data_IF_738392010385
#
_entry.id   IF_738392010385
#
_cell.length_a   1.000
_cell.length_b   1.000
_cell.length_c   1.000
_cell.angle_alpha   90.00
_cell.angle_beta   90.00
_cell.angle_gamma   90.00
#
_symmetry.space_group_name_H-M   'P 1'
#
loop_
_entity.id
_entity.type
_entity.pdbx_description
1 polymer ?
#
# COMPACT_ATOMS: atom_id res chain seq x y z
N UNK A 1 -0.11 11.75 13.62
CA UNK A 1 -1.00 10.81 13.83
C UNK A 1 -0.02 9.45 14.15
N UNK A 2 -0.04 8.82 15.77
CA UNK A 2 0.77 7.54 15.99
C UNK A 2 -0.42 6.52 15.92
N UNK A 3 0.14 5.74 15.32
CA UNK A 3 -1.26 4.21 14.93
C UNK A 3 -0.05 3.05 15.28
N UNK A 4 -0.11 2.66 16.82
CA UNK A 4 0.17 1.48 17.65
C UNK A 4 -0.06 -0.12 17.27
N UNK A 5 1.04 -0.51 16.72
CA UNK A 5 0.68 -2.04 16.29
C UNK A 5 -0.07 -1.82 14.73
N UNK A 6 0.26 -0.78 13.84
CA UNK A 6 0.25 -1.18 12.55
C UNK A 6 1.22 -1.61 12.08
N UNK A 7 0.68 -2.49 10.63
CA UNK A 7 1.89 -3.26 10.48
C UNK A 7 2.17 -3.01 8.81
N UNK A 8 1.29 -2.75 8.29
CA UNK A 8 1.23 -2.30 6.90
C UNK A 8 1.70 -1.12 6.11
N UNK A 9 2.48 -0.39 5.12
CA UNK A 9 2.81 0.53 4.31
C UNK A 9 1.83 1.54 4.26
N UNK A 10 0.80 1.11 3.45
CA UNK A 10 0.15 2.39 3.20
C UNK A 10 -1.53 1.86 4.16
N UNK A 11 -1.64 3.55 4.29
CA UNK A 11 -2.97 3.69 5.26
C UNK A 11 -4.57 3.65 4.49
N UNK A 12 -5.10 3.57 4.56
CA UNK A 12 -6.80 3.83 4.63
C UNK A 12 -6.86 2.75 3.03
N UNK A 13 -6.87 1.89 2.66
CA UNK A 13 -7.06 0.99 1.52
C UNK A 13 -8.47 0.44 1.90
N UNK A 14 -9.03 0.07 0.98
CA UNK A 14 -10.50 -0.84 1.13
C UNK A 14 -10.00 -2.15 0.12
N UNK A 15 -10.37 -3.30 0.91
CA UNK A 15 -10.53 -4.71 0.46
C UNK A 15 -12.11 -4.84 -0.33
N UNK A 16 -13.04 -4.39 0.09
CA UNK A 16 -14.16 -5.15 -0.57
C UNK A 16 -15.18 -4.45 0.58
N UNK A 17 -15.87 -3.19 0.27
CA UNK A 17 -16.62 -2.62 1.15
C UNK A 17 -18.05 -3.13 1.18
N UNK A 18 -18.52 -3.58 0.00
CA UNK A 18 -20.31 -4.10 0.53
C UNK A 18 -20.32 -5.13 1.31
N UNK A 19 -19.17 -6.18 1.78
CA UNK A 19 -18.82 -7.22 2.77
C UNK A 19 -18.41 -6.62 4.14
N UNK A 20 -18.08 -5.46 4.34
CA UNK A 20 -17.03 -4.51 5.36
C UNK A 20 -15.75 -5.02 5.63
N UNK A 21 -15.07 -6.04 4.40
CA UNK A 21 -13.80 -6.21 4.93
C UNK A 21 -12.17 -6.07 4.37
N UNK A 22 -11.68 -5.95 5.37
CA UNK A 22 -10.55 -4.75 5.11
C UNK A 22 -10.82 -3.05 4.93
N UNK A 23 -11.83 -2.94 5.12
CA UNK A 23 -12.52 -1.63 5.16
C UNK A 23 -11.45 -0.62 6.20
N UNK A 24 -10.57 0.61 5.53
CA UNK A 24 -10.14 1.77 6.01
C UNK A 24 -8.72 0.79 6.95
N UNK A 25 -8.05 -0.28 6.17
CA UNK A 25 -6.98 -0.78 6.92
C UNK A 25 -5.92 -1.01 5.99
N UNK A 26 -5.00 -2.06 5.96
CA UNK A 26 -3.73 -2.23 5.10
C UNK A 26 -4.27 -2.77 4.54
N UNK A 27 -3.51 -3.29 2.93
CA UNK A 27 -3.96 -3.93 2.08
C UNK A 27 -3.04 -4.43 1.22
N UNK A 28 -2.38 -6.13 1.30
CA UNK A 28 -0.76 -6.32 0.85
C UNK A 28 -0.60 -6.26 -0.42
N UNK A 29 -1.85 -6.25 -1.22
CA UNK A 29 -1.52 -5.39 -3.05
C UNK A 29 -0.85 -3.99 -2.56
N UNK A 30 -1.85 -2.83 -2.16
CA UNK A 30 -1.43 -1.54 -2.25
C UNK A 30 -0.11 -1.78 -1.80
N UNK A 31 0.27 -2.41 -0.85
CA UNK A 31 2.25 -2.21 0.01
C UNK A 31 2.60 -2.58 -1.07
N UNK A 32 2.44 -3.72 -2.09
CA UNK A 32 3.22 -4.47 -3.26
C UNK A 32 3.58 -3.52 -3.91
N UNK A 33 2.36 -2.59 -4.86
CA UNK A 33 2.48 -1.96 -5.51
C UNK A 33 3.32 -0.79 -5.31
N UNK A 34 3.47 0.13 -4.25
CA UNK A 34 3.73 0.68 -3.90
C UNK A 34 5.35 0.40 -3.68
N UNK A 35 5.82 -0.51 -3.03
CA UNK A 35 7.50 -0.41 -2.90
C UNK A 35 7.59 -1.20 -4.34
N UNK A 36 6.37 -1.92 -5.49
CA UNK A 36 7.19 -1.67 -6.44
C UNK A 36 7.43 -0.50 -7.39
N UNK A 37 6.24 0.70 -7.22
CA UNK A 37 6.50 1.60 -8.02
C UNK A 37 7.48 2.89 -7.10
N UNK A 38 8.19 2.79 -6.14
CA UNK A 38 9.46 3.09 -5.74
C UNK A 38 10.97 2.51 -5.60
N UNK A 39 10.30 0.97 -5.93
CA UNK A 39 11.58 0.77 -6.37
C UNK A 39 11.92 1.16 -8.14
N UNK A 40 11.29 0.69 -9.08
CA UNK A 40 11.03 1.60 -10.24
C UNK A 40 11.77 2.84 -10.54
N UNK A 41 10.91 3.75 -9.55
CA UNK A 41 11.68 5.26 -9.17
C UNK A 41 13.08 5.31 -9.18
N UNK A 42 13.57 4.34 -7.98
CA UNK A 42 14.79 4.42 -7.04
C UNK A 42 15.56 3.70 -8.27
N UNK A 43 15.45 2.35 -8.73
CA UNK A 43 16.34 1.59 -9.61
C UNK A 43 16.40 1.52 -10.96
N UNK A 44 15.38 2.16 -11.52
CA UNK A 44 15.24 2.09 -13.23
C UNK A 44 15.83 3.40 -13.42
N UNK A 45 16.76 3.12 -14.43
CA UNK A 45 17.18 4.53 -15.46
C UNK A 45 16.08 5.13 -16.34
N UNK A 46 15.70 5.98 -16.45
CA UNK A 46 14.76 7.06 -17.77
C UNK A 46 15.23 5.80 -18.44
N UNK A 47 13.74 5.30 -19.35
CA UNK A 47 13.95 4.99 -20.54
C UNK A 47 14.46 6.26 -21.65
N UNK A 48 15.28 6.06 -22.55
CA UNK A 48 15.54 6.74 -23.34
C UNK A 48 14.63 7.06 -24.57
#
# INVERSE_FOLDING_TARGET
>A
IQTPGWEGILKHAVYHTRKNLGVDESVMWGDFFFVEALTKLALEKPKD
#
